data_IF_768273995285
#
_entry.id   IF_768273995285
#
_cell.length_a   1.000
_cell.length_b   1.000
_cell.length_c   1.000
_cell.angle_alpha   90.00
_cell.angle_beta   90.00
_cell.angle_gamma   90.00
#
_symmetry.space_group_name_H-M   'P 1'
#
loop_
_entity.id
_entity.type
_entity.pdbx_description
1 polymer ?
#
# COMPACT_ATOMS: atom_id res chain seq x y z
N UNK A 1 17.52 0.61 -15.27
CA UNK A 1 16.35 0.29 -16.04
C UNK A 1 16.10 -1.20 -15.41
N UNK A 2 15.15 -1.24 -14.87
CA UNK A 2 14.32 -2.33 -14.35
C UNK A 2 13.99 -3.22 -14.99
N UNK A 3 14.18 -4.89 -14.84
CA UNK A 3 13.99 -5.81 -16.08
C UNK A 3 13.61 -7.00 -15.79
N UNK A 4 13.62 -7.12 -14.26
CA UNK A 4 12.86 -8.64 -13.91
C UNK A 4 12.39 -8.08 -12.26
N UNK A 5 11.45 -8.66 -11.88
CA UNK A 5 10.99 -8.82 -10.22
C UNK A 5 11.94 -8.73 -9.35
N UNK A 6 13.21 -9.52 -9.54
CA UNK A 6 14.19 -9.19 -8.68
C UNK A 6 14.80 -8.08 -8.98
N UNK A 7 15.28 -7.69 -9.64
CA UNK A 7 16.03 -6.38 -9.87
C UNK A 7 15.06 -4.82 -8.95
N UNK A 8 13.88 -5.15 -9.25
CA UNK A 8 12.47 -4.61 -8.59
C UNK A 8 12.88 -4.31 -7.28
N UNK A 9 12.94 -5.76 -6.82
CA UNK A 9 13.04 -6.14 -4.96
C UNK A 9 14.09 -5.96 -4.30
N UNK A 10 15.09 -5.82 -5.29
CA UNK A 10 16.81 -5.09 -4.53
C UNK A 10 16.58 -3.94 -4.88
N UNK A 11 16.06 -3.27 -5.63
CA UNK A 11 16.50 -1.55 -5.48
C UNK A 11 15.21 -1.24 -4.41
N UNK A 12 13.83 -1.99 -3.50
CA UNK A 12 13.27 -1.55 -2.57
C UNK A 12 14.04 -2.30 -1.22
N UNK A 13 15.00 -3.26 -1.26
CA UNK A 13 15.70 -2.74 -0.05
C UNK A 13 16.68 -2.02 0.40
N UNK A 14 16.71 -1.01 -0.40
CA UNK A 14 17.57 0.11 -0.21
C UNK A 14 16.95 1.41 0.82
N UNK A 15 15.40 1.26 0.60
CA UNK A 15 14.36 2.13 1.00
C UNK A 15 14.21 2.18 3.07
N UNK A 16 14.78 3.64 2.93
CA UNK A 16 14.21 3.73 4.99
C UNK A 16 12.87 3.26 5.36
N UNK A 17 12.05 3.02 6.19
CA UNK A 17 10.98 2.97 6.79
C UNK A 17 10.72 3.88 7.33
N UNK A 18 10.18 3.93 8.40
CA UNK A 18 8.89 5.32 8.97
C UNK A 18 10.08 5.85 9.90
N UNK A 19 10.31 7.23 10.20
CA UNK A 19 11.41 7.87 10.59
C UNK A 19 10.65 7.94 12.37
N UNK A 20 9.46 8.47 12.39
CA UNK A 20 8.38 8.62 13.15
C UNK A 20 7.30 7.61 13.46
N UNK A 21 7.28 6.03 13.42
CA UNK A 21 6.14 4.91 13.69
C UNK A 21 5.19 5.23 14.36
N UNK A 22 4.14 6.10 14.12
CA UNK A 22 2.55 6.37 14.54
C UNK A 22 2.10 4.58 15.25
N UNK A 23 1.75 4.47 16.23
CA UNK A 23 1.47 2.51 16.92
C UNK A 23 0.23 3.00 16.12
N UNK A 24 -0.56 4.26 16.82
CA UNK A 24 -2.12 4.45 16.85
C UNK A 24 -2.46 4.27 15.42
N UNK A 25 -1.93 4.88 14.24
CA UNK A 25 -1.73 4.27 12.66
C UNK A 25 -1.74 3.12 12.12
N UNK A 26 -0.93 1.89 13.35
CA UNK A 26 -0.37 0.93 12.64
C UNK A 26 0.15 0.88 11.46
N UNK A 27 1.35 2.11 11.66
CA UNK A 27 2.43 2.05 10.81
C UNK A 27 3.64 1.19 10.70
N UNK A 28 3.65 0.32 9.79
CA UNK A 28 4.54 -0.78 9.49
C UNK A 28 4.99 -0.85 8.00
N UNK A 29 6.13 -0.72 7.68
CA UNK A 29 6.53 -0.86 6.07
C UNK A 29 6.51 -1.83 5.47
N UNK A 30 5.63 -1.92 4.65
CA UNK A 30 5.61 -3.48 3.49
C UNK A 30 6.99 -4.30 3.01
N UNK A 31 6.91 -5.42 3.34
CA UNK A 31 7.93 -5.54 2.95
C UNK A 31 8.67 -5.72 1.37
N UNK A 32 9.49 -5.11 0.97
CA UNK A 32 10.00 -5.19 -0.42
C UNK A 32 9.54 -6.19 -1.28
N UNK A 33 10.32 -7.86 -1.51
CA UNK A 33 9.51 -8.14 -2.00
C UNK A 33 8.05 -8.42 -2.34
N UNK A 34 7.22 -8.26 -1.44
CA UNK A 34 5.86 -8.04 -1.42
C UNK A 34 4.98 -6.94 -2.16
N UNK A 35 5.90 -5.66 -1.77
CA UNK A 35 5.20 -4.70 -2.66
C UNK A 35 5.91 -4.95 -4.16
N UNK A 36 7.40 -6.07 -5.00
CA UNK A 36 7.51 -5.67 -5.59
C UNK A 36 6.60 -6.56 -6.67
N UNK A 37 6.62 -7.83 -6.03
CA UNK A 37 5.18 -8.57 -6.69
C UNK A 37 4.09 -7.89 -7.07
N UNK A 38 3.46 -7.07 -5.65
CA UNK A 38 1.86 -6.84 -6.34
C UNK A 38 2.12 -5.90 -7.27
N UNK A 39 3.42 -4.78 -7.01
CA UNK A 39 3.44 -3.47 -8.74
C UNK A 39 3.96 -4.63 -9.75
N UNK A 40 4.60 -5.39 -9.80
CA UNK A 40 4.91 -5.80 -10.88
C UNK A 40 4.03 -7.00 -11.15
N UNK A 41 3.04 -7.45 -10.51
CA UNK A 41 1.79 -8.48 -11.07
C UNK A 41 0.75 -6.88 -12.31
N UNK A 42 0.47 -5.82 -11.41
CA UNK A 42 -0.20 -4.55 -11.79
C UNK A 42 0.62 -4.21 -13.31
N UNK A 43 1.80 -4.35 -13.21
CA UNK A 43 3.11 -3.96 -14.45
C UNK A 43 2.43 -4.55 -15.42
N UNK A 44 2.87 -5.98 -15.30
CA UNK A 44 2.27 -7.15 -16.02
C UNK A 44 0.70 -7.19 -16.91
N UNK A 45 -0.17 -6.38 -15.84
CA UNK A 45 -1.42 -6.36 -16.58
C UNK A 45 -1.38 -5.35 -17.17
N UNK A 46 -0.41 -3.97 -17.24
CA UNK A 46 -0.66 -3.30 -18.72
C UNK A 46 -2.11 -2.17 -17.41
N UNK A 47 -1.82 -1.91 -16.40
CA UNK A 47 -2.41 -1.03 -15.32
C UNK A 47 -1.73 -0.38 -14.78
N UNK A 48 -0.28 0.36 -14.97
CA UNK A 48 0.34 1.37 -14.33
C UNK A 48 1.07 2.29 -15.19
N UNK A 49 -0.24 3.15 -15.47
CA UNK A 49 -0.18 4.23 -16.09
C UNK A 49 0.06 5.59 -15.10
N UNK A 50 -1.11 5.89 -14.70
CA UNK A 50 -1.19 6.90 -13.37
C UNK A 50 -1.76 5.91 -12.21
N UNK A 51 -0.55 5.87 -10.75
CA UNK A 51 -0.71 5.51 -9.94
C UNK A 51 -1.04 6.32 -8.70
N UNK A 52 -2.09 5.55 -7.72
CA UNK A 52 -1.83 6.31 -6.06
C UNK A 52 -2.07 5.45 -5.24
N UNK A 53 -0.64 5.71 -4.42
CA UNK A 53 -0.11 5.18 -3.32
C UNK A 53 -1.06 5.07 -2.06
N UNK A 54 -1.99 4.86 -1.46
CA UNK A 54 -3.20 5.32 -0.67
C UNK A 54 -2.71 4.85 1.26
N UNK A 55 -2.34 5.47 1.77
CA UNK A 55 -1.54 5.51 3.21
C UNK A 55 -0.29 4.69 2.77
N UNK A 56 0.61 5.68 1.83
CA UNK A 56 1.89 5.11 1.49
C UNK A 56 3.29 5.30 2.18
N UNK A 57 2.80 5.68 3.74
CA UNK A 57 3.90 5.42 4.37
C UNK A 57 5.26 5.79 3.96
N UNK A 58 6.42 5.38 3.85
CA UNK A 58 7.39 5.62 3.34
C UNK A 58 7.54 5.17 1.82
N UNK A 59 6.38 4.94 1.19
CA UNK A 59 6.36 4.99 -0.14
C UNK A 59 7.09 3.91 -1.16
N UNK A 60 6.85 2.67 -0.45
CA UNK A 60 7.77 1.70 -0.91
C UNK A 60 6.32 1.33 -2.02
N UNK A 61 5.50 1.30 -2.50
CA UNK A 61 4.77 0.99 -3.56
C UNK A 61 5.18 2.42 -4.65
N UNK A 62 4.66 3.75 -4.07
CA UNK A 62 4.98 4.32 -4.95
C UNK A 62 6.34 4.74 -5.93
N UNK A 63 7.35 4.24 -5.10
CA UNK A 63 8.59 4.05 -5.46
C UNK A 63 8.88 3.03 -6.28
N UNK A 64 8.51 1.55 -6.49
CA UNK A 64 7.83 0.44 -7.19
C UNK A 64 7.80 1.12 -8.41
N UNK A 65 6.31 1.62 -8.11
CA UNK A 65 5.75 2.32 -9.30
C UNK A 65 6.04 2.85 -10.67
N UNK A 66 7.31 4.00 -9.78
CA UNK A 66 7.78 4.92 -10.61
C UNK A 66 9.10 4.61 -11.21
N UNK A 67 9.81 3.49 -10.61
CA UNK A 67 10.49 3.04 -11.17
C UNK A 67 10.00 2.15 -12.36
N UNK A 68 9.29 1.86 -12.85
CA UNK A 68 8.35 0.99 -14.06
C UNK A 68 7.98 2.15 -14.72
N UNK A 69 8.05 3.32 -14.98
CA UNK A 69 7.65 4.08 -15.52
C UNK A 69 6.34 4.90 -15.27
N UNK A 70 5.52 5.00 -13.74
CA UNK A 70 4.43 4.99 -13.63
C UNK A 70 4.58 6.75 -13.21
N UNK A 71 3.32 7.80 -13.03
CA UNK A 71 2.91 8.51 -13.19
C UNK A 71 2.55 8.82 -11.53
N UNK A 72 2.78 9.08 -10.78
CA UNK A 72 2.64 8.26 -8.92
C UNK A 72 2.68 9.80 -8.56
N UNK A 73 0.91 9.75 -7.11
CA UNK A 73 1.13 10.48 -6.07
C UNK A 73 1.12 9.77 -5.08
N UNK A 74 1.76 10.31 -4.47
CA UNK A 74 1.29 9.54 -2.43
C UNK A 74 0.08 10.20 -1.88
N UNK A 75 -0.48 9.61 -1.04
CA UNK A 75 -0.78 10.08 -0.10
C UNK A 75 -0.80 9.22 1.43
N UNK A 76 -0.58 10.24 2.37
CA UNK A 76 -0.84 9.67 3.87
C UNK A 76 -1.76 10.46 4.78
N UNK A 77 -2.13 10.24 5.68
CA UNK A 77 -2.65 11.09 6.27
C UNK A 77 -1.56 11.59 7.87
N UNK A 78 -0.50 11.02 7.54
CA UNK A 78 1.13 11.59 8.36
C UNK A 78 1.55 12.69 7.66
N UNK A 79 1.96 13.60 8.12
CA UNK A 79 2.80 13.77 7.37
C UNK A 79 4.32 13.82 7.11
N UNK A 80 4.70 13.37 8.57
CA UNK A 80 6.00 12.82 8.80
C UNK A 80 6.26 11.59 7.62
N UNK A 81 5.24 10.65 7.41
CA UNK A 81 4.97 9.68 6.73
C UNK A 81 5.22 10.27 4.36
N UNK A 82 4.43 11.40 4.51
CA UNK A 82 4.78 12.01 3.52
C UNK A 82 6.17 12.49 3.13
N UNK A 83 6.99 13.11 4.02
CA UNK A 83 7.94 13.11 3.96
C UNK A 83 9.23 11.71 3.95
N UNK A 84 8.93 10.97 4.59
CA UNK A 84 9.75 9.76 4.58
C UNK A 84 9.34 9.27 2.69
N UNK A 85 8.24 9.44 2.25
CA UNK A 85 8.19 8.85 1.13
C UNK A 85 9.20 9.91 -0.06
N UNK A 86 9.09 11.05 0.87
CA UNK A 86 9.49 12.10 -0.83
C UNK A 86 11.17 12.07 -0.68
N UNK A 87 11.77 11.53 0.73
CA UNK A 87 13.48 10.89 1.43
C UNK A 87 13.21 9.89 0.28
N UNK A 88 12.42 8.71 0.19
CA UNK A 88 13.09 7.83 -0.49
C UNK A 88 13.15 8.26 -2.00
N UNK A 89 12.31 9.10 -2.29
CA UNK A 89 11.50 9.41 -4.00
C UNK A 89 12.80 10.02 -4.76
N UNK A 90 13.87 10.61 -4.27
CA UNK A 90 14.71 11.90 -4.49
C UNK A 90 14.99 12.03 -5.72
N UNK A 91 15.22 11.13 -6.43
CA UNK A 91 15.71 10.47 -7.96
C UNK A 91 14.30 10.52 -8.90
N UNK A 92 13.37 10.47 -8.51
CA UNK A 92 12.11 10.08 -9.10
C UNK A 92 10.86 11.29 -9.08
N UNK A 93 10.55 11.37 -10.39
CA UNK A 93 9.06 12.05 -10.44
C UNK A 93 7.74 11.43 -9.52
N UNK A 94 8.01 11.78 -8.30
CA UNK A 94 6.70 11.51 -7.25
C UNK A 94 5.93 12.99 -6.84
N UNK A 95 4.71 12.78 -6.83
CA UNK A 95 4.04 13.80 -6.20
C UNK A 95 3.55 13.24 -4.79
N UNK A 96 3.64 14.38 -4.04
CA UNK A 96 3.10 13.57 -2.25
C UNK A 96 2.24 15.07 -1.68
N UNK A 97 1.18 14.33 -1.00
CA UNK A 97 0.39 15.29 -0.07
C UNK A 97 -0.02 14.58 1.16
N UNK A 98 -0.61 15.02 2.15
CA UNK A 98 -1.44 15.31 3.16
C UNK A 98 -2.50 14.92 3.08
N UNK A 99 -3.22 13.59 3.11
CA UNK A 99 -4.60 13.42 2.98
C UNK A 99 -5.18 12.36 3.23
N UNK A 100 -6.41 12.80 3.94
CA UNK A 100 -7.80 11.40 4.29
C UNK A 100 -7.70 10.66 3.22
N UNK A 101 -7.33 9.52 3.27
CA UNK A 101 -7.79 8.08 2.51
C UNK A 101 -9.37 8.11 2.36
N UNK A 102 -10.19 8.96 3.47
CA UNK A 102 -11.54 8.35 3.44
C UNK A 102 -11.99 9.49 2.90
N UNK A 103 -11.25 10.78 2.67
CA UNK A 103 -12.10 11.88 1.94
C UNK A 103 -11.04 12.36 1.08
N UNK A 104 -11.07 11.44 0.09
CA UNK A 104 -9.85 12.17 -1.06
C UNK A 104 -10.04 13.12 -1.89
N UNK A 105 -9.12 14.09 -2.01
CA UNK A 105 -9.23 15.70 -2.82
C UNK A 105 -8.97 14.85 -4.28
N UNK A 106 -9.02 13.70 -4.77
CA UNK A 106 -8.79 13.42 -6.02
C UNK A 106 -9.93 13.76 -7.27
N UNK A 107 -9.91 13.83 -8.25
CA UNK A 107 -10.77 14.02 -8.96
C UNK A 107 -11.30 12.21 -9.54
N UNK A 108 -13.03 11.67 -10.17
CA UNK A 108 -12.80 11.06 -10.58
C UNK A 108 -11.75 10.54 -11.93
N UNK A 109 -12.01 9.09 -11.57
CA UNK A 109 -11.27 8.27 -13.02
C UNK A 109 -9.45 8.75 -13.00
N UNK A 110 -8.92 9.15 -12.20
CA UNK A 110 -7.52 9.88 -11.64
C UNK A 110 -6.96 8.59 -12.29
N UNK A 111 -6.59 7.72 -11.70
CA UNK A 111 -5.83 6.56 -11.35
C UNK A 111 -6.13 5.47 -12.10
N UNK A 112 -5.07 4.59 -12.97
CA UNK A 112 -5.82 3.67 -13.40
C UNK A 112 -5.22 2.61 -12.50
N UNK A 113 -4.44 2.48 -11.51
CA UNK A 113 -3.80 1.93 -10.20
C UNK A 113 -3.53 2.38 -9.38
N UNK A 114 -4.28 1.60 -8.26
CA UNK A 114 -4.24 2.15 -6.18
C UNK A 114 -3.58 1.03 -5.60
N UNK A 115 -2.17 1.18 -4.88
CA UNK A 115 -2.46 -0.05 -4.13
C UNK A 115 -2.81 0.69 -2.47
N UNK A 116 -3.02 0.01 -1.70
CA UNK A 116 -3.10 0.19 -0.57
C UNK A 116 -2.75 -0.40 0.56
N UNK A 117 -1.96 -0.70 1.80
CA UNK A 117 -1.61 -1.21 3.01
C UNK A 117 -2.15 -0.60 3.86
N UNK A 118 -3.47 -1.10 4.28
CA UNK A 118 -4.15 -0.38 5.22
C UNK A 118 -4.02 -1.09 6.30
N UNK A 119 -4.23 -0.06 7.72
CA UNK A 119 -4.18 -0.66 9.05
C UNK A 119 -5.12 -1.76 9.51
N UNK A 120 -4.42 -2.73 9.95
CA UNK A 120 -5.34 -4.12 10.32
C UNK A 120 -6.51 -4.08 11.27
N UNK A 121 -6.41 -2.94 11.87
CA UNK A 121 -7.34 -2.97 13.28
C UNK A 121 -6.82 -3.53 14.42
N UNK A 122 -5.88 -3.45 14.95
CA UNK A 122 -5.17 -3.52 16.29
C UNK A 122 -5.95 -2.37 16.75
N UNK A 123 -5.54 -0.80 16.70
CA UNK A 123 -6.17 0.23 16.72
C UNK A 123 -6.44 0.77 16.71
N UNK A 124 -6.64 0.92 15.18
CA UNK A 124 -7.95 1.46 14.29
C UNK A 124 -9.33 0.71 14.12
N UNK A 125 -10.46 1.33 14.04
CA UNK A 125 -11.47 1.11 13.86
C UNK A 125 -11.83 -0.34 12.93
N UNK A 126 -12.44 -1.18 13.20
CA UNK A 126 -13.17 -2.43 12.24
C UNK A 126 -13.71 -1.74 11.08
N UNK A 127 -13.13 -2.10 9.88
CA UNK A 127 -13.70 -2.02 8.64
C UNK A 127 -12.94 -0.81 7.95
N UNK A 128 -11.71 -0.33 8.52
CA UNK A 128 -11.30 1.10 8.13
C UNK A 128 -10.61 0.37 6.53
N UNK A 129 -10.20 -0.58 6.35
CA UNK A 129 -9.43 -1.05 5.42
C UNK A 129 -9.79 -1.00 4.39
N UNK A 130 -11.54 -1.90 4.49
CA UNK A 130 -12.59 -1.98 3.28
C UNK A 130 -13.30 -0.70 2.71
N UNK A 131 -12.93 0.46 4.02
CA UNK A 131 -13.71 1.84 3.89
C UNK A 131 -12.76 2.97 3.08
N UNK A 132 -11.20 2.33 2.92
CA UNK A 132 -10.66 2.99 2.26
C UNK A 132 -10.29 2.42 0.78
N UNK A 133 -10.51 1.13 0.51
CA UNK A 133 -10.56 0.38 -0.64
C UNK A 133 -11.93 1.04 -1.36
N UNK A 134 -13.10 1.36 -0.57
CA UNK A 134 -14.33 1.69 -1.59
C UNK A 134 -14.08 3.26 -1.63
N UNK A 135 -13.20 4.11 -0.70
CA UNK A 135 -13.28 5.72 -1.43
C UNK A 135 -12.02 5.83 -2.42
N UNK A 136 -11.59 5.15 -2.87
CA UNK A 136 -10.58 4.67 -3.45
C UNK A 136 -11.07 4.28 -4.82
N UNK A 137 -12.19 3.40 -5.22
CA UNK A 137 -12.97 3.04 -6.63
C UNK A 137 -13.29 4.32 -6.49
N UNK A 138 -13.97 5.44 -6.19
CA UNK A 138 -14.08 6.89 -6.70
C UNK A 138 -12.93 7.31 -7.81
N UNK A 139 -11.71 7.23 -7.09
CA UNK A 139 -10.62 8.10 -8.29
C UNK A 139 -10.23 6.75 -9.30
N UNK A 140 -9.81 5.54 -8.45
CA UNK A 140 -9.16 4.63 -9.38
C UNK A 140 -9.74 3.50 -9.88
N UNK A 141 -9.33 3.23 -11.15
CA UNK A 141 -10.35 2.20 -11.69
C UNK A 141 -9.57 0.61 -11.22
N UNK A 142 -8.14 0.00 -10.94
CA UNK A 142 -8.51 -1.18 -10.33
C UNK A 142 -7.56 -0.94 -9.36
N UNK A 143 -7.61 -1.58 -8.06
CA UNK A 143 -7.19 -1.37 -6.45
C UNK A 143 -6.46 -3.04 -6.10
N UNK A 144 -5.53 -2.61 -5.68
CA UNK A 144 -4.56 -3.94 -4.74
C UNK A 144 -4.24 -3.23 -3.15
N UNK A 145 -4.88 -4.37 -2.97
CA UNK A 145 -5.55 -4.10 -1.40
C UNK A 145 -4.77 -4.93 -0.74
N UNK A 146 -3.88 -5.04 0.53
CA UNK A 146 -3.49 -6.28 1.91
C UNK A 146 -4.42 -6.04 3.00
N UNK A 147 -5.09 -7.61 3.09
CA UNK A 147 -5.79 -7.38 4.37
C UNK A 147 -5.21 -8.94 5.06
N UNK A 148 -5.51 -8.77 6.14
CA UNK A 148 -5.11 -9.80 6.89
C UNK A 148 -6.40 -11.47 6.48
N UNK A 149 -5.23 -12.59 6.40
CA UNK A 149 -6.66 -13.95 6.02
C UNK A 149 -7.88 -13.87 6.75
N UNK A 150 -8.26 -13.68 7.93
CA UNK A 150 -9.62 -13.28 8.96
C UNK A 150 -10.64 -12.84 8.11
N UNK A 151 -10.33 -11.57 7.53
CA UNK A 151 -10.98 -10.14 7.09
C UNK A 151 -11.37 -10.91 5.39
N UNK A 152 -10.66 -11.70 4.70
CA UNK A 152 -10.45 -11.87 3.49
C UNK A 152 -12.23 -11.90 2.87
N UNK A 153 -12.99 -12.37 3.07
CA UNK A 153 -14.19 -13.00 3.05
C UNK A 153 -15.44 -11.84 3.29
N UNK A 154 -15.10 -10.97 3.95
CA UNK A 154 -15.85 -9.68 4.44
C UNK A 154 -15.39 -8.72 3.51
N UNK A 155 -13.89 -8.63 2.84
CA UNK A 155 -13.62 -7.63 1.87
C UNK A 155 -13.89 -7.93 0.44
N UNK A 156 -13.87 -8.89 0.15
CA UNK A 156 -14.41 -9.82 -1.07
C UNK A 156 -15.84 -9.39 -1.31
N UNK A 157 -16.60 -9.66 -0.06
CA UNK A 157 -18.10 -9.52 -0.29
C UNK A 157 -18.38 -7.62 -0.44
N UNK A 158 -17.57 -7.27 0.29
CA UNK A 158 -18.07 -5.47 0.42
C UNK A 158 -17.52 -5.30 -0.73
N UNK A 159 -16.56 -5.44 -1.46
CA UNK A 159 -15.60 -4.60 -2.89
C UNK A 159 -15.99 -5.03 -3.97
N UNK A 160 -16.47 -7.06 -3.71
CA UNK A 160 -16.20 -7.15 -5.29
C UNK A 160 -15.60 -7.75 -5.91
N UNK A 161 -14.03 -7.70 -5.26
CA UNK A 161 -12.89 -7.63 -5.26
C UNK A 161 -12.55 -9.58 -5.72
N UNK A 162 -11.19 -9.78 -6.16
CA UNK A 162 -10.69 -11.39 -6.05
C UNK A 162 -9.60 -11.44 -5.14
N UNK A 163 -9.30 -12.74 -5.23
CA UNK A 163 -7.56 -13.09 -4.28
C UNK A 163 -6.54 -13.32 -5.15
N UNK A 164 -5.53 -12.29 -5.99
CA UNK A 164 -4.61 -12.28 -6.47
C UNK A 164 -3.37 -13.21 -5.83
N UNK A 165 -3.21 -12.75 -4.75
CA UNK A 165 -1.85 -13.52 -3.85
C UNK A 165 -1.85 -13.47 -2.39
N UNK A 166 -1.21 -14.32 -1.72
CA UNK A 166 -1.00 -14.79 -0.36
C UNK A 166 0.90 -14.40 -0.16
N UNK A 167 0.87 -13.75 1.25
CA UNK A 167 1.91 -13.57 1.41
C UNK A 167 1.75 -13.64 3.65
N UNK A 168 3.22 -13.92 4.12
CA UNK A 168 2.77 -13.30 5.52
C UNK A 168 3.82 -12.06 5.44
N UNK A 169 3.45 -11.44 6.74
CA UNK A 169 3.54 -10.24 6.94
C UNK A 169 4.12 -10.56 8.57
N UNK A 170 5.39 -9.95 8.85
CA UNK A 170 5.99 -9.95 10.08
C UNK A 170 6.20 -8.67 11.06
N UNK A 171 4.92 -8.19 11.27
CA UNK A 171 4.73 -7.22 12.20
C UNK A 171 5.45 -6.94 13.23
N UNK A 172 6.17 -5.43 13.63
CA UNK A 172 7.19 -5.30 14.40
C UNK A 172 6.27 -5.80 15.73
N UNK A 173 6.93 -5.51 17.11
CA UNK A 173 6.24 -5.77 18.26
C UNK A 173 5.13 -4.69 19.03
N UNK A 174 4.30 -4.42 18.96
CA UNK A 174 3.50 -3.66 19.48
C UNK A 174 2.76 -3.79 21.03
N UNK A 175 3.36 -4.43 22.02
CA UNK A 175 3.73 -4.73 23.53
C UNK A 175 4.78 -4.94 23.89
N UNK A 176 5.12 -4.07 25.41
CA UNK A 176 5.83 -4.03 25.77
C UNK A 176 5.93 -5.59 26.85
N UNK A 177 5.45 -6.17 26.99
CA UNK A 177 4.74 -7.36 28.04
C UNK A 177 4.39 -8.32 26.93
N UNK A 178 4.61 -8.83 25.72
CA UNK A 178 4.45 -10.13 25.35
C UNK A 178 5.98 -10.87 24.53
N UNK A 179 6.24 -11.92 25.29
CA UNK A 179 7.04 -12.62 24.56
C UNK A 179 7.74 -13.48 24.00
N UNK A 180 7.10 -13.25 22.99
CA UNK A 180 7.08 -13.77 21.16
C UNK A 180 7.41 -12.31 20.79
N UNK A 181 8.82 -11.93 19.77
CA UNK A 181 9.37 -10.89 19.53
C UNK A 181 9.21 -10.78 17.87
N UNK A 182 7.95 -11.34 17.28
CA UNK A 182 7.40 -11.19 15.97
C UNK A 182 5.88 -11.86 15.91
N UNK A 183 5.29 -11.20 15.41
CA UNK A 183 3.86 -11.61 14.81
C UNK A 183 3.54 -12.06 13.46
N UNK A 184 3.70 -13.15 13.15
CA UNK A 184 3.34 -13.39 11.81
C UNK A 184 2.11 -13.18 11.19
N UNK A 185 1.64 -12.95 10.22
CA UNK A 185 0.61 -12.38 10.06
C UNK A 185 0.30 -12.58 8.79
N UNK A 186 -0.92 -13.60 8.64
CA UNK A 186 -1.28 -14.12 7.00
C UNK A 186 -2.24 -13.00 6.78
N UNK A 187 -1.53 -13.13 5.06
CA UNK A 187 -2.49 -11.95 4.29
C UNK A 187 -2.72 -11.98 2.51
N UNK A 188 -3.88 -11.66 2.41
CA UNK A 188 -4.26 -11.77 1.22
C UNK A 188 -4.09 -11.23 -0.05
N UNK A 189 -3.92 -10.69 -0.63
CA UNK A 189 -3.80 -9.78 -1.48
C UNK A 189 -4.83 -9.60 -2.67
N UNK A 190 -5.85 -8.43 -2.62
CA UNK A 190 -6.78 -8.39 -3.15
C UNK A 190 -7.30 -7.34 -4.10
N UNK A 191 -7.12 -7.51 -5.94
CA UNK A 191 -7.07 -7.08 -6.38
C UNK A 191 -8.88 -6.43 -7.14
N UNK A 192 -9.33 -5.19 -6.48
CA UNK A 192 -10.89 -4.83 -7.02
C UNK A 192 -10.66 -3.78 -8.58
N UNK A 193 -11.80 -4.01 -8.78
CA UNK A 193 -11.92 -3.23 -10.13
C UNK A 193 -13.23 -3.09 -10.17
N UNK A 194 -13.41 -1.33 -10.54
CA UNK A 194 -14.47 -0.75 -10.69
C UNK A 194 -15.42 -0.89 -11.39
N UNK A 195 -16.51 -1.43 -11.14
CA UNK A 195 -17.47 -1.63 -12.18
C UNK A 195 -18.30 -0.30 -13.14
#
# INVERSE_FOLDING_TARGET
MIKSLKDLEIMLQGLHGFSKPKLYLEQYTTPPHLAASIVWLSFMRGELERVVDVGCGPGVFAVAAAMLGSSVVCMDIDEDAVKDCLNNSTQLSIDAVVMDALRPGIRDNYATACFINPPFGIWSRRGLDTDMVKAALGFCKVIYSIHKRSSTAIVLRKTGGEAVGRSTLVLPHTYPHHDKYRHDVEVVIIRTERR
#
